data_IF_329606325579
#
_entry.id   IF_329606325579
#
_cell.length_a   1.000
_cell.length_b   1.000
_cell.length_c   1.000
_cell.angle_alpha   90.00
_cell.angle_beta   90.00
_cell.angle_gamma   90.00
#
_symmetry.space_group_name_H-M   'P 1'
#
loop_
_entity.id
_entity.type
_entity.pdbx_description
1 polymer ?
#
# COMPACT_ATOMS: atom_id res chain seq x y z
N UNK A 1 -1.18 53.24 -58.95
CA UNK A 1 -0.13 52.55 -58.87
C UNK A 1 -0.78 52.16 -57.12
N UNK A 2 -0.56 51.05 -56.55
CA UNK A 2 -1.15 50.35 -55.39
C UNK A 2 -1.72 50.54 -54.53
N UNK A 3 -2.98 49.99 -54.41
CA UNK A 3 -3.56 50.29 -52.95
C UNK A 3 -3.10 49.21 -52.44
N UNK A 4 -3.06 48.87 -51.13
CA UNK A 4 -2.84 47.96 -49.91
C UNK A 4 -4.33 48.08 -49.29
N UNK A 5 -4.88 46.69 -49.53
CA UNK A 5 -5.99 46.21 -48.39
C UNK A 5 -5.36 45.90 -47.53
N UNK A 6 -5.56 46.29 -46.09
CA UNK A 6 -5.09 45.64 -44.83
C UNK A 6 -6.20 45.12 -44.54
N UNK A 7 -6.20 43.99 -44.11
CA UNK A 7 -7.27 42.95 -44.08
C UNK A 7 -6.80 42.82 -42.13
N UNK A 8 -7.97 43.37 -41.78
CA UNK A 8 -8.03 43.24 -39.80
C UNK A 8 -8.63 41.61 -39.86
N UNK A 9 -7.59 41.30 -39.19
CA UNK A 9 -8.11 40.06 -38.48
C UNK A 9 -8.83 39.88 -37.23
N UNK A 10 -9.67 39.38 -37.44
CA UNK A 10 -10.29 39.52 -35.48
C UNK A 10 -9.96 38.13 -34.78
N UNK A 11 -9.08 39.39 -33.62
CA UNK A 11 -8.57 38.27 -32.43
C UNK A 11 -9.94 38.29 -31.68
N UNK A 12 -10.15 36.53 -32.16
CA UNK A 12 -10.94 35.34 -31.31
C UNK A 12 -9.79 34.85 -30.18
N UNK A 13 -9.99 35.14 -29.01
CA UNK A 13 -9.60 34.62 -27.61
C UNK A 13 -9.84 32.98 -27.86
N UNK A 14 -8.86 32.57 -27.59
CA UNK A 14 -9.05 30.91 -27.45
C UNK A 14 -9.53 30.36 -25.90
N UNK A 15 -10.50 30.00 -26.26
CA UNK A 15 -11.15 29.60 -24.84
C UNK A 15 -10.84 28.21 -24.71
N UNK A 16 -9.47 27.67 -24.33
CA UNK A 16 -9.19 26.50 -23.89
C UNK A 16 -10.05 25.60 -23.26
N UNK A 17 -11.08 25.26 -23.53
CA UNK A 17 -12.16 24.32 -22.71
C UNK A 17 -11.08 22.76 -22.70
N UNK A 18 -10.10 22.87 -22.07
CA UNK A 18 -9.64 21.39 -21.39
C UNK A 18 -10.69 20.65 -21.31
N UNK A 19 -11.08 19.37 -21.70
CA UNK A 19 -12.46 18.54 -21.81
C UNK A 19 -11.73 17.85 -20.97
N UNK A 20 -12.02 18.02 -19.38
CA UNK A 20 -11.86 16.97 -18.43
C UNK A 20 -12.38 16.19 -18.75
N UNK A 21 -12.01 14.77 -19.48
CA UNK A 21 -12.20 13.74 -19.50
C UNK A 21 -12.59 13.45 -18.09
N UNK A 22 -14.39 13.27 -17.86
CA UNK A 22 -15.00 12.54 -16.74
C UNK A 22 -14.71 10.94 -16.70
N UNK A 23 -13.33 10.87 -16.03
CA UNK A 23 -13.52 9.18 -15.63
C UNK A 23 -14.83 9.36 -15.22
N UNK A 24 -15.80 8.06 -15.27
CA UNK A 24 -16.72 7.65 -14.60
C UNK A 24 -15.94 7.03 -13.60
N UNK A 25 -15.69 7.54 -12.36
CA UNK A 25 -15.74 7.10 -11.17
C UNK A 25 -16.18 5.69 -11.27
N UNK A 26 -15.87 4.41 -11.47
CA UNK A 26 -16.60 2.94 -11.34
C UNK A 26 -17.36 3.44 -10.03
N UNK A 27 -18.52 3.13 -10.45
CA UNK A 27 -19.73 2.61 -9.32
C UNK A 27 -18.86 1.73 -8.97
N UNK A 28 -18.28 1.38 -7.72
CA UNK A 28 -18.03 1.16 -6.37
C UNK A 28 -19.34 0.97 -5.29
N UNK A 29 -21.04 0.61 -5.71
CA UNK A 29 -21.86 0.76 -5.58
C UNK A 29 -22.26 -0.68 -5.34
N UNK A 30 -22.01 -0.84 -3.96
CA UNK A 30 -23.03 -2.42 -3.47
C UNK A 30 -22.57 -2.84 -1.96
N UNK A 31 -22.00 -2.74 -1.91
CA UNK A 31 -21.41 -3.14 -0.97
C UNK A 31 -20.02 -1.97 0.05
N UNK A 32 -20.71 -1.50 1.04
CA UNK A 32 -19.24 -0.79 1.78
C UNK A 32 -18.56 -1.29 2.39
N UNK A 33 -17.99 -1.51 2.23
CA UNK A 33 -16.93 -1.85 3.12
C UNK A 33 -16.83 -1.75 4.76
N UNK A 34 -17.25 -2.32 5.51
CA UNK A 34 -16.88 -1.93 6.88
C UNK A 34 -15.74 -2.34 7.48
N UNK A 35 -15.03 -1.39 8.48
CA UNK A 35 -14.26 -1.90 9.14
C UNK A 35 -14.91 -2.94 10.37
N UNK A 36 -14.60 -4.09 10.54
CA UNK A 36 -14.52 -4.83 11.36
C UNK A 36 -13.33 -5.44 11.89
N UNK A 37 -12.29 -5.18 12.69
CA UNK A 37 -10.65 -5.39 12.29
C UNK A 37 -10.68 -6.59 13.94
N UNK A 38 -10.15 -7.46 13.43
CA UNK A 38 -9.43 -8.31 14.54
C UNK A 38 -8.21 -7.80 15.09
N UNK A 39 -8.19 -8.08 16.60
CA UNK A 39 -7.07 -6.76 16.84
C UNK A 39 -6.21 -8.08 18.18
N UNK A 40 -4.72 -8.54 17.80
CA UNK A 40 -4.47 -9.01 18.63
C UNK A 40 -2.81 -8.58 18.75
N UNK A 41 -2.20 -9.07 19.90
CA UNK A 41 -0.87 -8.67 20.67
C UNK A 41 0.09 -9.72 20.74
N UNK A 42 1.24 -10.02 19.74
CA UNK A 42 1.89 -11.11 20.11
C UNK A 42 2.90 -10.49 20.12
N UNK A 43 3.52 -11.08 21.29
CA UNK A 43 5.26 -10.37 21.86
C UNK A 43 5.06 -9.02 21.80
N UNK A 44 4.02 -8.34 22.60
CA UNK A 44 3.79 -6.78 22.02
C UNK A 44 3.62 -6.35 21.30
N UNK A 45 3.36 -7.09 19.87
CA UNK A 45 3.74 -6.42 18.59
C UNK A 45 1.94 -6.53 18.22
N UNK A 46 1.36 -5.14 18.07
CA UNK A 46 0.41 -5.01 17.74
C UNK A 46 -0.41 -5.68 16.18
N UNK A 47 -1.37 -6.59 16.23
CA UNK A 47 -1.09 -6.73 14.74
C UNK A 47 -2.90 -6.89 14.20
N UNK A 48 -3.18 -6.19 13.49
CA UNK A 48 -4.62 -5.64 13.33
C UNK A 48 -4.52 -6.21 11.71
N UNK A 49 -5.73 -7.06 11.31
CA UNK A 49 -6.64 -7.89 10.36
C UNK A 49 -7.60 -7.82 9.72
N UNK A 50 -8.27 -7.77 8.86
CA UNK A 50 -9.36 -7.97 8.27
C UNK A 50 -9.88 -8.92 7.53
N UNK A 51 -10.28 -9.67 7.15
CA UNK A 51 -10.47 -10.70 5.82
C UNK A 51 -11.63 -10.85 5.07
N UNK A 52 -11.94 -10.37 3.84
CA UNK A 52 -13.31 -10.51 3.41
C UNK A 52 -13.89 -11.89 3.07
N UNK A 53 -15.04 -11.74 2.88
CA UNK A 53 -15.39 -13.35 2.44
C UNK A 53 -14.67 -13.60 1.08
N UNK A 54 -14.75 -14.90 0.93
CA UNK A 54 -13.65 -15.64 -0.53
C UNK A 54 -12.37 -14.54 -0.48
N UNK A 55 -11.69 -14.56 0.24
CA UNK A 55 -10.19 -13.64 -0.33
C UNK A 55 -9.53 -14.47 -1.19
N UNK A 56 -8.84 -13.41 -2.12
CA UNK A 56 -8.11 -13.93 -3.81
C UNK A 56 -6.40 -13.67 -3.21
N UNK A 57 -6.29 -12.91 -2.23
CA UNK A 57 -4.76 -12.51 -1.68
C UNK A 57 -5.03 -12.45 -0.70
N UNK A 58 -3.37 -12.24 0.06
CA UNK A 58 -3.02 -11.77 1.17
C UNK A 58 -2.47 -10.48 0.79
N UNK A 59 -2.34 -9.61 1.94
CA UNK A 59 -1.51 -8.28 1.79
C UNK A 59 -1.64 -7.72 2.82
N UNK A 60 0.33 -7.64 3.18
CA UNK A 60 0.67 -6.83 4.23
C UNK A 60 0.96 -5.50 4.28
N UNK A 61 0.64 -4.77 5.56
CA UNK A 61 0.86 -3.49 5.01
C UNK A 61 1.78 -3.12 6.04
N UNK A 62 3.14 -2.09 5.63
CA UNK A 62 3.45 -1.64 6.54
C UNK A 62 4.00 0.00 6.65
N UNK A 63 4.20 0.44 7.52
CA UNK A 63 3.79 1.82 7.92
C UNK A 63 4.63 2.48 8.03
N UNK A 64 4.61 4.36 7.62
CA UNK A 64 5.99 4.79 7.39
C UNK A 64 6.29 5.31 9.09
N UNK A 65 7.29 6.02 8.92
CA UNK A 65 7.64 6.48 10.56
C UNK A 65 6.69 7.54 10.99
N UNK A 66 6.93 7.38 12.69
CA UNK A 66 5.27 7.60 13.63
C UNK A 66 4.29 6.94 13.00
N UNK A 67 3.96 5.98 12.01
CA UNK A 67 2.42 5.06 11.73
C UNK A 67 2.82 4.08 12.96
N UNK A 68 1.61 3.24 12.75
CA UNK A 68 1.30 1.95 13.59
C UNK A 68 0.01 1.56 12.75
N UNK A 69 -0.06 0.17 13.16
CA UNK A 69 -1.15 -0.57 12.59
C UNK A 69 -2.17 -0.18 13.01
N UNK A 70 -3.00 -0.06 14.07
CA UNK A 70 -4.09 0.82 14.52
C UNK A 70 -4.38 2.34 13.83
N UNK A 71 -3.30 2.71 12.53
CA UNK A 71 -3.17 3.97 11.47
C UNK A 71 -4.55 3.62 10.52
N UNK A 72 -4.51 2.21 10.18
CA UNK A 72 -4.98 1.82 8.64
C UNK A 72 -6.75 1.38 9.34
N UNK A 73 -7.14 1.31 10.50
CA UNK A 73 -8.33 1.03 10.67
C UNK A 73 -9.15 2.06 11.40
N UNK A 74 -10.23 2.10 11.29
CA UNK A 74 -11.03 3.35 12.29
C UNK A 74 -11.40 2.57 13.29
N UNK A 75 -11.62 3.63 14.15
CA UNK A 75 -11.86 3.12 15.67
C UNK A 75 -13.06 2.76 15.25
N UNK A 76 -13.70 1.25 16.31
CA UNK A 76 -14.71 0.70 16.41
C UNK A 76 -14.73 -0.12 17.60
N UNK A 77 -15.44 -0.71 18.47
CA UNK A 77 -15.88 -1.42 18.90
C UNK A 77 -14.81 -2.73 19.07
N UNK A 78 -14.17 -3.16 18.25
CA UNK A 78 -13.17 -4.51 17.85
C UNK A 78 -11.67 -3.55 17.78
N UNK A 79 -11.70 -2.20 18.12
CA UNK A 79 -10.73 -1.38 17.99
C UNK A 79 -10.64 0.34 18.26
N UNK A 80 -10.91 0.29 19.44
CA UNK A 80 -11.22 1.40 20.49
C UNK A 80 -10.08 2.60 20.28
N UNK A 81 -8.90 2.02 20.22
CA UNK A 81 -7.66 3.14 20.05
C UNK A 81 -7.33 3.38 18.48
N UNK A 82 -8.01 2.42 17.68
CA UNK A 82 -7.39 2.89 15.82
C UNK A 82 -8.06 4.03 15.49
N UNK A 83 -7.53 4.89 14.91
CA UNK A 83 -7.41 6.23 14.37
C UNK A 83 -7.62 6.56 12.84
N UNK A 84 -7.61 5.37 11.76
CA UNK A 84 -7.86 5.49 10.46
C UNK A 84 -7.23 6.98 9.76
N UNK A 85 -5.78 6.85 9.63
CA UNK A 85 -5.85 8.20 8.93
C UNK A 85 -6.28 7.87 7.64
N UNK A 86 -6.30 9.07 6.96
CA UNK A 86 -6.68 9.27 5.65
C UNK A 86 -6.14 8.51 4.38
N UNK A 87 -5.00 8.42 4.18
CA UNK A 87 -4.22 7.53 3.33
C UNK A 87 -4.18 6.04 3.37
N UNK A 88 -3.53 5.54 5.05
CA UNK A 88 -3.59 4.81 5.20
C UNK A 88 -5.07 3.46 5.44
N UNK A 89 -5.90 4.13 5.69
CA UNK A 89 -7.34 3.70 5.78
C UNK A 89 -7.97 3.42 4.37
N UNK A 90 -7.70 3.99 3.55
CA UNK A 90 -8.48 4.01 2.18
C UNK A 90 -7.71 3.00 1.79
N UNK A 91 -6.50 2.91 1.77
CA UNK A 91 -5.38 1.31 0.93
C UNK A 91 -6.55 0.41 1.99
N UNK A 92 -6.76 0.17 3.10
CA UNK A 92 -7.37 -1.13 3.47
C UNK A 92 -8.28 -1.15 3.23
N UNK A 93 -9.55 -0.09 2.74
CA UNK A 93 -10.75 0.07 2.12
C UNK A 93 -10.92 -0.69 0.55
N UNK A 94 -10.08 -0.01 -0.33
CA UNK A 94 -9.80 -0.74 -1.66
C UNK A 94 -9.23 -2.00 -1.78
N UNK A 95 -8.21 -2.07 -0.88
CA UNK A 95 -7.88 -3.64 -0.27
C UNK A 95 -8.83 -4.60 -0.19
N UNK A 96 -9.95 -4.37 0.92
CA UNK A 96 -10.91 -5.14 1.16
C UNK A 96 -11.71 -5.48 -0.07
N UNK A 97 -12.17 -4.51 -0.30
CA UNK A 97 -12.86 -4.43 -1.57
C UNK A 97 -12.96 -5.06 -2.71
N UNK A 98 -11.75 -5.30 -2.96
CA UNK A 98 -10.92 -6.14 -3.93
C UNK A 98 -10.53 -7.49 -3.53
N UNK A 99 -11.11 -8.18 -2.62
CA UNK A 99 -10.63 -9.29 -1.63
C UNK A 99 -9.25 -9.82 -1.65
N UNK A 100 -9.05 -9.15 -0.64
CA UNK A 100 -7.43 -8.97 -0.08
C UNK A 100 -8.38 -9.31 1.22
N UNK A 101 -7.62 -9.87 1.79
CA UNK A 101 -6.67 -10.26 3.32
C UNK A 101 -6.06 -9.46 3.77
N UNK A 102 -6.35 -8.72 4.74
CA UNK A 102 -5.57 -7.52 4.93
C UNK A 102 -4.81 -7.57 6.05
N UNK A 103 -3.74 -7.84 6.45
CA UNK A 103 -2.77 -7.64 7.74
C UNK A 103 -2.11 -6.50 8.05
N UNK A 104 -1.78 -5.94 8.87
CA UNK A 104 -1.28 -4.76 9.25
C UNK A 104 -0.62 -4.96 10.42
N UNK A 105 0.97 -4.61 10.51
CA UNK A 105 1.52 -4.85 12.10
C UNK A 105 2.21 -3.81 12.70
N UNK A 106 2.11 -3.59 13.85
CA UNK A 106 3.09 -2.01 14.02
C UNK A 106 4.37 -2.31 14.26
N UNK A 107 5.47 -1.89 14.06
CA UNK A 107 6.70 -1.21 14.48
C UNK A 107 7.63 -1.36 15.77
N UNK A 108 8.26 -1.85 16.31
CA UNK A 108 8.75 -1.78 17.71
C UNK A 108 9.00 -0.33 18.27
N UNK A 109 8.88 0.76 17.23
CA UNK A 109 9.80 2.14 17.37
C UNK A 109 8.57 2.98 16.47
N UNK A 110 9.72 4.09 16.22
CA UNK A 110 8.65 4.83 15.41
C UNK A 110 8.49 4.46 13.98
N UNK A 111 9.48 3.89 13.52
CA UNK A 111 10.49 3.27 12.35
C UNK A 111 10.77 1.81 12.39
N UNK A 112 10.87 1.49 11.53
CA UNK A 112 11.34 -0.28 11.30
C UNK A 112 12.72 -0.50 11.20
N UNK A 113 13.01 -1.59 11.72
CA UNK A 113 14.48 -1.63 11.94
C UNK A 113 14.92 -3.15 11.19
N UNK A 114 15.36 -2.67 10.12
CA UNK A 114 15.73 -3.47 8.80
C UNK A 114 16.80 -4.74 9.49
N UNK A 115 17.09 -4.79 10.86
CA UNK A 115 18.22 -5.81 11.31
C UNK A 115 17.23 -6.72 12.32
N UNK A 116 16.43 -6.16 12.68
CA UNK A 116 15.28 -6.92 14.29
C UNK A 116 14.20 -7.44 14.24
N UNK A 117 13.59 -6.45 13.21
CA UNK A 117 12.41 -7.09 12.69
C UNK A 117 11.78 -7.99 11.57
N UNK A 118 13.03 -8.18 10.45
CA UNK A 118 12.17 -9.26 9.34
C UNK A 118 11.85 -10.39 9.93
N UNK A 119 12.46 -10.95 10.94
CA UNK A 119 12.70 -12.05 11.63
C UNK A 119 11.50 -12.60 12.51
N UNK A 120 10.79 -11.08 13.15
CA UNK A 120 9.76 -11.20 13.56
C UNK A 120 8.61 -11.23 13.04
N UNK A 121 8.41 -10.62 12.14
CA UNK A 121 7.25 -9.97 10.96
C UNK A 121 6.94 -11.60 10.44
N UNK A 122 8.53 -11.96 9.73
CA UNK A 122 7.89 -13.12 8.95
C UNK A 122 7.39 -14.19 9.97
N UNK A 123 7.42 -14.22 11.07
CA UNK A 123 6.93 -15.37 11.69
C UNK A 123 5.88 -15.30 12.34
N UNK A 124 4.87 -13.77 11.95
CA UNK A 124 3.50 -13.09 12.52
C UNK A 124 2.86 -13.26 11.26
N UNK A 125 3.31 -13.20 10.02
CA UNK A 125 2.69 -13.42 8.78
C UNK A 125 2.36 -14.95 8.57
N UNK A 126 3.52 -15.71 9.09
CA UNK A 126 3.31 -16.71 8.32
C UNK A 126 2.10 -17.68 9.41
N UNK A 127 2.78 -17.22 10.99
CA UNK A 127 1.85 -17.78 11.83
C UNK A 127 0.04 -17.14 11.38
N UNK A 128 -0.28 -16.01 11.20
CA UNK A 128 -1.30 -15.43 10.59
C UNK A 128 -2.00 -16.08 9.40
N UNK A 129 -0.98 -16.39 8.70
CA UNK A 129 -1.78 -16.91 7.21
C UNK A 129 -1.87 -18.46 7.51
N UNK A 130 -1.16 -19.24 8.19
CA UNK A 130 -1.63 -20.86 8.68
C UNK A 130 -2.94 -20.90 9.92
N UNK A 131 -2.98 -20.04 10.90
CA UNK A 131 -4.21 -19.53 11.52
C UNK A 131 -5.17 -19.19 10.68
N UNK A 132 -5.43 -18.62 9.45
CA UNK A 132 -6.80 -18.23 8.67
C UNK A 132 -6.35 -19.19 7.66
N UNK A 133 -5.89 -20.36 7.31
CA UNK A 133 -5.94 -21.31 6.20
C UNK A 133 -5.99 -20.16 4.92
N UNK A 134 -4.45 -19.47 4.43
CA UNK A 134 -4.83 -18.52 3.66
C UNK A 134 -3.00 -19.07 2.85
N UNK A 135 -2.70 -19.90 3.06
CA UNK A 135 -1.06 -20.69 2.61
C UNK A 135 -1.42 -20.50 1.07
N UNK A 136 -2.48 -21.08 0.52
CA UNK A 136 -2.94 -21.20 -0.57
C UNK A 136 -3.28 -20.10 -1.40
N UNK A 137 -3.39 -18.59 -0.96
CA UNK A 137 -3.51 -17.28 -1.66
C UNK A 137 -1.88 -16.97 -1.77
N UNK A 138 -2.24 -15.69 -3.17
CA UNK A 138 -0.65 -15.18 -3.47
C UNK A 138 -0.58 -13.74 -2.01
N UNK A 139 0.71 -13.97 -1.55
CA UNK A 139 0.95 -13.12 -0.47
C UNK A 139 1.63 -12.02 -1.17
N UNK A 140 1.30 -10.84 -1.35
CA UNK A 140 1.70 -9.75 -1.59
C UNK A 140 1.84 -8.29 -0.21
N UNK A 141 2.75 -7.62 -0.33
CA UNK A 141 3.41 -6.39 0.89
C UNK A 141 3.46 -5.25 -0.23
N UNK A 142 2.86 -4.15 0.94
CA UNK A 142 2.98 -2.57 0.40
C UNK A 142 3.48 -1.84 1.52
N UNK A 143 4.74 -1.25 1.64
CA UNK A 143 5.48 -0.64 2.77
C UNK A 143 5.67 1.19 2.10
N UNK A 144 5.07 1.96 2.80
CA UNK A 144 5.45 3.32 2.54
C UNK A 144 7.03 3.67 3.44
N UNK A 145 7.66 4.58 2.58
CA UNK A 145 8.88 5.61 3.71
C UNK A 145 9.80 4.17 4.35
N UNK A 146 9.96 4.71 6.03
CA UNK A 146 10.82 3.17 6.32
C UNK A 146 9.86 1.71 6.03
N UNK A 147 8.35 1.73 6.12
CA UNK A 147 8.06 0.28 5.71
C UNK A 147 8.36 0.04 4.16
N UNK A 148 8.68 0.65 3.40
CA UNK A 148 8.62 0.21 1.69
C UNK A 148 10.15 -0.19 1.51
N UNK A 149 11.41 0.46 2.73
CA UNK A 149 12.57 0.12 2.77
C UNK A 149 12.97 -1.79 4.13
N UNK A 150 11.82 -1.88 4.97
CA UNK A 150 11.05 -2.77 5.37
C UNK A 150 10.29 -3.97 4.76
N UNK A 151 9.45 -4.18 4.22
CA UNK A 151 9.04 -4.63 3.17
C UNK A 151 9.81 -5.16 1.91
N UNK A 152 11.28 -4.41 1.51
CA UNK A 152 12.08 -4.81 0.46
C UNK A 152 13.27 -5.46 1.29
N UNK A 153 13.03 -5.33 2.30
CA UNK A 153 14.39 -6.12 3.28
C UNK A 153 14.03 -7.75 3.35
N UNK A 154 12.34 -7.43 4.45
CA UNK A 154 11.69 -8.70 4.33
C UNK A 154 11.46 -9.61 2.82
N UNK A 155 11.41 -9.03 2.09
CA UNK A 155 11.19 -10.15 1.14
C UNK A 155 12.54 -10.78 0.65
N UNK A 156 13.45 -10.70 1.52
CA UNK A 156 14.75 -11.28 1.23
C UNK A 156 14.97 -12.03 1.86
N UNK A 157 13.98 -12.41 2.72
CA UNK A 157 13.79 -13.52 4.16
C UNK A 157 12.52 -13.71 3.98
N UNK A 158 11.43 -13.75 2.84
CA UNK A 158 10.57 -14.31 2.91
C UNK A 158 10.22 -14.29 1.65
N UNK A 159 8.86 -15.36 0.60
CA UNK A 159 8.09 -15.14 -0.73
C UNK A 159 7.16 -14.31 -0.35
N UNK A 160 7.33 -13.61 -1.19
CA UNK A 160 5.99 -12.11 -1.41
C UNK A 160 5.78 -12.50 -3.49
N UNK A 161 4.53 -12.49 -3.94
CA UNK A 161 3.94 -12.88 -5.29
C UNK A 161 4.23 -11.32 -6.03
N UNK A 162 4.50 -10.25 -5.20
CA UNK A 162 4.55 -9.12 -5.50
C UNK A 162 5.22 -7.96 -4.31
N UNK A 163 5.63 -7.05 -4.50
CA UNK A 163 6.08 -5.94 -3.47
C UNK A 163 5.72 -4.52 -3.94
N UNK A 164 4.81 -3.70 -3.17
CA UNK A 164 5.07 -2.00 -3.74
C UNK A 164 5.40 -1.36 -2.88
N UNK A 165 6.68 -0.28 -2.86
CA UNK A 165 7.06 0.27 -2.20
C UNK A 165 7.04 1.69 -2.22
N UNK A 166 5.80 2.72 -1.61
CA UNK A 166 6.10 4.13 -1.61
C UNK A 166 6.89 4.80 -0.79
N UNK A 167 7.31 5.65 -1.71
CA UNK A 167 7.87 6.76 -1.06
C UNK A 167 8.93 6.26 -0.42
N UNK A 168 9.67 5.15 -1.57
CA UNK A 168 10.81 4.42 -0.81
C UNK A 168 11.69 3.78 -1.92
N UNK A 169 12.92 3.77 -2.20
CA UNK A 169 13.89 2.83 -3.40
C UNK A 169 13.57 1.18 -3.13
N UNK A 170 13.49 1.28 -1.93
CA UNK A 170 13.82 -0.46 -1.40
C UNK A 170 15.48 -0.63 -0.64
N UNK A 171 16.08 -1.87 -0.56
CA UNK A 171 17.32 -2.33 -0.53
C UNK A 171 18.34 -2.75 -1.77
N UNK A 172 18.20 -1.87 -2.69
CA UNK A 172 19.15 -2.60 -3.29
C UNK A 172 20.24 -3.28 -3.45
N UNK A 173 21.24 -2.49 -2.73
CA UNK A 173 22.31 -3.62 -2.37
C UNK A 173 22.64 -4.92 -1.60
N UNK A 174 21.58 -5.25 -0.97
CA UNK A 174 21.46 -6.02 -0.16
C UNK A 174 20.33 -7.48 -0.45
N UNK A 175 19.55 -7.16 -1.97
CA UNK A 175 18.83 -7.72 -2.97
C UNK A 175 20.14 -8.40 -3.73
N UNK A 176 19.85 -10.00 -3.13
CA UNK A 176 20.21 -10.96 -4.02
C UNK A 176 19.17 -11.63 -5.04
N UNK A 177 19.41 -11.06 -6.22
CA UNK A 177 18.70 -11.48 -7.55
C UNK A 177 18.81 -13.15 -7.75
N UNK A 178 19.44 -13.66 -7.70
CA UNK A 178 19.88 -15.30 -7.57
C UNK A 178 18.27 -15.77 -6.82
N UNK A 179 17.84 -15.42 -5.73
CA UNK A 179 17.15 -16.00 -4.25
C UNK A 179 15.62 -15.80 -5.13
N UNK A 180 15.43 -14.88 -5.77
CA UNK A 180 14.05 -15.27 -6.27
C UNK A 180 13.38 -13.85 -5.87
N UNK A 181 13.52 -12.78 -6.06
CA UNK A 181 12.99 -11.60 -5.30
C UNK A 181 12.03 -10.96 -6.09
N UNK A 182 10.88 -11.02 -5.57
CA UNK A 182 9.82 -10.43 -6.25
C UNK A 182 9.64 -9.49 -6.87
N UNK A 183 8.54 -9.65 -7.78
CA UNK A 183 8.38 -8.57 -8.93
C UNK A 183 7.87 -7.19 -7.72
N UNK A 184 8.96 -5.70 -8.30
CA UNK A 184 8.35 -4.81 -7.25
C UNK A 184 7.93 -3.50 -8.22
N UNK A 185 7.05 -2.76 -7.94
CA UNK A 185 6.65 -1.47 -8.18
C UNK A 185 7.36 -0.03 -7.10
N UNK A 186 8.55 0.58 -7.55
CA UNK A 186 9.28 1.50 -6.31
C UNK A 186 8.42 2.97 -6.98
N UNK A 187 7.77 4.22 -6.07
CA UNK A 187 7.55 5.39 -6.41
C UNK A 187 7.85 6.32 -5.27
N UNK A 188 9.21 6.67 -5.96
CA UNK A 188 10.32 7.35 -4.87
C UNK A 188 11.06 8.80 -5.86
N UNK A 189 11.13 9.93 -5.02
CA UNK A 189 11.24 11.04 -5.24
C UNK A 189 12.62 11.12 -5.09
N UNK A 190 13.53 10.73 -6.36
CA UNK A 190 14.93 10.55 -6.79
C UNK A 190 15.35 10.06 -7.84
N UNK A 191 16.39 10.26 -8.41
CA UNK A 191 16.95 9.73 -9.76
C UNK A 191 17.80 8.46 -9.18
N UNK A 192 17.19 7.34 -9.71
CA UNK A 192 18.11 6.17 -10.04
C UNK A 192 17.23 4.94 -10.70
N UNK A 193 17.46 4.53 -11.97
CA UNK A 193 17.04 3.70 -12.69
C UNK A 193 16.20 2.84 -12.32
N UNK A 194 14.94 2.57 -12.52
CA UNK A 194 14.49 1.46 -12.80
C UNK A 194 14.43 0.68 -13.92
N UNK A 195 14.93 -0.85 -13.02
CA UNK A 195 15.02 -1.84 -13.90
C UNK A 195 13.96 -2.48 -14.55
#
# INVERSE_FOLDING_TARGET
MFVIAILGIDKKKPTSQSAVTNQKRSNLDGSRVQFDPTVEFLNNTEVIWQIPDSPKSVLFLAHGCNGRASNFWDKSPNCNHCVGLPEERLIVLEALARKFAVLTVSSKGKCWSLMKEPLVVKRIIKWWVEKQNLENLPLVALGASSGGYFVSMLATKMKFSSIALMIAEGVYDRIDITNHYPPMIAEGEGRGRCC
#
